data_IF_246765566239
#
_entry.id   IF_246765566239
#
_cell.length_a   1.000
_cell.length_b   1.000
_cell.length_c   1.000
_cell.angle_alpha   90.00
_cell.angle_beta   90.00
_cell.angle_gamma   90.00
#
_symmetry.space_group_name_H-M   'P 1'
#
loop_
_entity.id
_entity.type
_entity.pdbx_description
1 polymer ?
#
# COMPACT_ATOMS: atom_id res chain seq x y z
N UNK A 1 -44.09 39.58 11.32
CA UNK A 1 -43.17 39.00 10.10
C UNK A 1 -41.96 39.35 11.33
N UNK A 2 -41.17 38.52 11.59
CA UNK A 2 -40.15 38.68 12.48
C UNK A 2 -39.35 37.18 13.06
N UNK A 3 -39.17 36.10 12.34
CA UNK A 3 -38.67 34.92 12.98
C UNK A 3 -37.75 34.19 11.83
N UNK A 4 -37.05 34.89 10.86
CA UNK A 4 -36.76 34.42 10.07
C UNK A 4 -35.15 34.45 9.93
N UNK A 5 -34.56 35.47 10.63
CA UNK A 5 -33.22 36.20 10.76
C UNK A 5 -32.37 35.52 11.63
N UNK A 6 -33.13 34.49 12.60
CA UNK A 6 -32.49 34.31 13.79
C UNK A 6 -31.94 32.85 13.22
N UNK A 7 -32.93 31.85 12.76
CA UNK A 7 -32.86 30.61 11.84
C UNK A 7 -31.57 30.60 11.07
N UNK A 8 -31.20 31.84 10.07
CA UNK A 8 -30.02 32.23 9.17
C UNK A 8 -29.14 32.20 9.87
N UNK A 9 -28.85 32.88 10.78
CA UNK A 9 -27.79 33.29 11.69
C UNK A 9 -26.84 31.75 12.16
N UNK A 10 -27.88 31.20 12.87
CA UNK A 10 -27.81 29.52 13.35
C UNK A 10 -27.05 28.53 12.22
N UNK A 11 -27.40 28.58 11.06
CA UNK A 11 -27.25 28.01 10.13
C UNK A 11 -26.03 28.37 9.66
N UNK A 12 -25.55 29.93 9.36
CA UNK A 12 -24.42 30.19 8.99
C UNK A 12 -23.47 29.81 9.72
N UNK A 13 -24.01 30.13 11.29
CA UNK A 13 -22.91 29.86 12.34
C UNK A 13 -22.41 28.27 12.08
N UNK A 14 -23.25 26.99 12.05
CA UNK A 14 -23.28 25.71 11.74
C UNK A 14 -22.17 25.55 10.53
N UNK A 15 -22.61 26.23 9.59
CA UNK A 15 -21.29 26.29 8.71
C UNK A 15 -19.79 26.55 8.55
N UNK A 16 -19.65 27.26 9.34
CA UNK A 16 -18.20 27.97 9.59
C UNK A 16 -18.08 27.11 10.33
N UNK A 17 -19.09 26.76 11.53
CA UNK A 17 -18.01 25.61 12.24
C UNK A 17 -17.24 24.21 11.60
N UNK A 18 -18.36 23.87 10.74
CA UNK A 18 -18.23 22.95 9.92
C UNK A 18 -16.82 22.69 9.12
N UNK A 19 -16.77 24.20 8.42
CA UNK A 19 -16.01 24.61 7.50
C UNK A 19 -14.53 24.81 8.44
N UNK A 20 -14.58 25.15 9.42
CA UNK A 20 -13.07 25.25 10.49
C UNK A 20 -12.83 24.21 10.90
N UNK A 21 -13.82 23.17 11.23
CA UNK A 21 -13.45 21.55 11.72
C UNK A 21 -12.69 21.15 10.42
N UNK A 22 -13.13 21.32 9.31
CA UNK A 22 -12.67 20.14 8.07
C UNK A 22 -11.61 20.83 8.17
N UNK A 23 -10.92 22.08 7.76
CA UNK A 23 -9.55 22.90 7.52
C UNK A 23 -8.69 22.63 8.85
N UNK A 24 -9.34 22.38 9.91
CA UNK A 24 -8.10 21.82 10.83
C UNK A 24 -8.04 20.28 10.67
N UNK A 25 -8.86 19.22 10.64
CA UNK A 25 -8.54 17.95 10.58
C UNK A 25 -8.07 18.02 9.09
N UNK A 26 -7.82 18.42 8.24
CA UNK A 26 -7.07 18.75 6.95
C UNK A 26 -5.40 18.73 7.53
N UNK A 27 -5.06 20.09 8.27
CA UNK A 27 -4.37 20.67 8.81
C UNK A 27 -3.35 19.46 9.10
N UNK A 28 -4.30 18.66 10.37
CA UNK A 28 -3.84 18.08 11.26
C UNK A 28 -3.46 16.72 10.30
N UNK A 29 -3.80 16.18 9.24
CA UNK A 29 -3.90 15.02 8.25
C UNK A 29 -2.13 15.72 7.89
N UNK A 30 -1.83 17.09 7.25
CA UNK A 30 -0.97 17.43 6.55
C UNK A 30 0.02 17.19 7.29
N UNK A 31 0.48 17.59 8.94
CA UNK A 31 1.22 17.19 9.85
C UNK A 31 0.95 16.33 10.59
N UNK A 32 0.55 15.00 10.08
CA UNK A 32 0.66 13.78 10.49
C UNK A 32 1.20 12.93 9.96
N UNK A 33 2.55 12.73 10.91
CA UNK A 33 3.66 11.76 10.10
C UNK A 33 3.38 10.71 9.53
N UNK A 34 3.49 9.97 8.21
CA UNK A 34 2.87 9.05 8.21
C UNK A 34 3.28 7.30 8.87
N UNK A 35 2.38 6.56 9.58
CA UNK A 35 2.69 5.36 9.92
C UNK A 35 2.26 4.01 8.85
N UNK A 36 3.25 3.23 7.95
CA UNK A 36 3.29 2.06 7.93
C UNK A 36 3.84 0.55 8.66
N UNK A 37 2.33 0.35 8.43
CA UNK A 37 1.63 -1.22 8.96
C UNK A 37 2.25 -2.62 8.26
N UNK A 38 2.93 -3.21 8.47
CA UNK A 38 3.20 -4.18 7.40
C UNK A 38 2.38 -5.65 8.02
N UNK A 39 2.11 -6.05 7.15
CA UNK A 39 1.47 -7.24 7.45
C UNK A 39 2.15 -8.31 6.56
N UNK A 40 2.53 -9.51 7.46
CA UNK A 40 3.07 -10.60 6.96
C UNK A 40 2.13 -11.80 6.38
N UNK A 41 2.21 -12.01 5.22
CA UNK A 41 1.73 -13.25 4.56
C UNK A 41 1.83 -14.35 5.21
N UNK A 42 2.82 -14.59 5.81
CA UNK A 42 3.01 -15.94 6.67
C UNK A 42 1.50 -16.26 7.74
N UNK A 43 1.79 -15.08 8.48
CA UNK A 43 1.02 -15.06 9.97
C UNK A 43 -0.66 -15.20 8.81
N UNK A 44 -1.16 -15.17 8.39
CA UNK A 44 -2.72 -15.74 7.81
C UNK A 44 -2.85 -17.18 7.74
N UNK A 45 -1.40 -17.80 7.50
CA UNK A 45 -1.41 -19.52 7.35
C UNK A 45 -1.16 -20.01 8.66
N UNK A 46 -0.42 -19.46 10.12
CA UNK A 46 -0.90 -19.80 11.17
C UNK A 46 -2.29 -20.60 11.67
N UNK A 47 -1.79 -21.99 12.25
CA UNK A 47 -2.71 -22.53 12.86
C UNK A 47 -3.66 -21.72 14.22
N UNK A 48 -4.41 -21.98 14.93
CA UNK A 48 -5.07 -21.88 16.03
C UNK A 48 -4.81 -20.33 16.52
N UNK A 49 -4.68 -19.78 17.68
CA UNK A 49 -4.58 -18.53 18.19
C UNK A 49 -3.26 -17.79 17.85
N UNK A 50 -2.41 -17.94 17.17
CA UNK A 50 -1.55 -16.92 16.56
C UNK A 50 -2.07 -16.63 14.93
N UNK A 51 -2.96 -17.34 14.74
CA UNK A 51 -3.36 -16.48 13.45
C UNK A 51 -3.41 -15.21 13.68
N UNK A 52 -2.66 -14.10 12.61
CA UNK A 52 -3.18 -13.36 11.95
C UNK A 52 -4.42 -13.10 10.95
N UNK A 53 -5.16 -12.36 11.77
CA UNK A 53 -6.49 -12.18 11.11
C UNK A 53 -6.67 -10.49 10.00
N UNK A 54 -7.12 -10.24 9.10
CA UNK A 54 -6.95 -9.06 8.23
C UNK A 54 -7.94 -7.79 8.99
N UNK A 55 -8.68 -8.10 9.65
CA UNK A 55 -9.71 -7.67 10.63
C UNK A 55 -9.42 -6.86 12.03
N UNK A 56 -7.67 -7.72 12.19
CA UNK A 56 -7.06 -7.35 13.65
C UNK A 56 -5.87 -6.25 13.51
N UNK A 57 -5.92 -5.80 12.06
CA UNK A 57 -4.83 -4.66 11.52
C UNK A 57 -5.56 -3.50 12.49
N UNK A 58 -4.77 -2.08 13.17
CA UNK A 58 -4.95 -1.20 14.21
C UNK A 58 -5.27 -0.27 12.85
N UNK A 59 -6.28 -0.15 12.00
CA UNK A 59 -6.39 0.90 10.75
C UNK A 59 -6.92 2.29 11.22
N UNK A 60 -7.21 2.15 12.36
CA UNK A 60 -7.32 3.67 12.91
C UNK A 60 -5.61 4.21 14.02
N UNK A 61 -4.82 3.51 14.04
CA UNK A 61 -3.16 3.83 13.87
C UNK A 61 -2.25 4.30 13.13
N UNK A 62 -2.25 3.11 12.20
CA UNK A 62 -2.22 3.57 10.63
C UNK A 62 -2.59 4.42 9.80
N UNK A 63 -1.57 4.80 8.76
CA UNK A 63 -1.33 5.47 7.60
C UNK A 63 -1.74 4.86 6.59
N UNK A 64 -0.63 3.89 6.27
CA UNK A 64 -0.22 3.16 5.44
C UNK A 64 -0.69 1.22 5.72
N UNK A 65 -0.97 1.01 5.01
CA UNK A 65 -0.92 -0.94 5.75
C UNK A 65 -0.01 -1.61 4.48
N UNK A 66 1.09 -1.88 4.33
CA UNK A 66 1.92 -2.88 3.22
C UNK A 66 1.87 -4.20 3.67
N UNK A 67 1.41 -4.81 2.72
CA UNK A 67 1.49 -6.69 2.81
C UNK A 67 2.74 -7.10 2.15
N UNK A 68 3.05 -7.95 3.04
CA UNK A 68 3.91 -8.28 2.36
C UNK A 68 4.62 -10.23 2.62
N UNK A 69 5.33 -10.58 1.67
CA UNK A 69 5.77 -9.84 0.51
C UNK A 69 5.27 -10.78 -0.90
N UNK A 70 5.02 -10.42 -1.68
CA UNK A 70 4.72 -10.66 -3.66
C UNK A 70 5.69 -10.90 -4.05
N UNK A 71 5.89 -12.03 -4.85
CA UNK A 71 6.86 -12.73 -5.65
C UNK A 71 6.51 -12.53 -7.11
N UNK A 72 7.37 -12.72 -7.47
CA UNK A 72 7.35 -12.50 -9.31
C UNK A 72 7.74 -14.19 -9.89
N UNK A 73 7.41 -14.40 -11.51
CA UNK A 73 7.89 -15.84 -11.60
C UNK A 73 9.50 -14.94 -12.64
N UNK A 74 10.37 -16.22 -12.12
CA UNK A 74 12.07 -15.37 -12.44
C UNK A 74 12.06 -15.41 -14.01
N UNK A 75 11.05 -15.58 -15.26
CA UNK A 75 11.21 -15.70 -16.26
C UNK A 75 10.04 -14.80 -17.11
N UNK A 76 9.19 -14.68 -16.43
CA UNK A 76 8.11 -13.89 -17.29
C UNK A 76 8.15 -12.28 -16.37
N UNK A 77 7.74 -12.13 -15.23
CA UNK A 77 8.15 -11.09 -14.04
C UNK A 77 6.79 -10.83 -13.91
N UNK A 78 5.61 -11.41 -14.06
CA UNK A 78 4.72 -11.66 -13.49
C UNK A 78 4.18 -12.10 -12.16
N UNK A 79 3.57 -11.61 -11.31
CA UNK A 79 3.10 -11.57 -10.12
C UNK A 79 2.77 -13.25 -9.47
N UNK A 80 3.18 -13.72 -9.06
CA UNK A 80 3.06 -15.32 -8.76
C UNK A 80 2.58 -15.52 -7.27
N UNK A 81 1.60 -16.50 -6.83
CA UNK A 81 1.06 -16.77 -5.56
C UNK A 81 1.51 -18.26 -5.11
N UNK A 82 2.26 -18.76 -5.10
CA UNK A 82 2.85 -19.88 -4.62
C UNK A 82 2.03 -20.78 -3.28
N UNK A 83 2.40 -19.96 -2.31
CA UNK A 83 2.47 -20.50 -1.38
C UNK A 83 0.40 -20.63 -0.83
N UNK A 84 -0.58 -19.76 -1.36
CA UNK A 84 -2.12 -19.93 -0.95
C UNK A 84 -2.63 -20.19 -2.61
N UNK A 85 -1.74 -19.93 -3.44
CA UNK A 85 -2.77 -20.07 -4.60
C UNK A 85 -3.57 -18.73 -5.18
N UNK A 86 -3.44 -18.45 -6.56
CA UNK A 86 -4.26 -16.97 -6.86
C UNK A 86 -5.20 -16.44 -6.56
N UNK A 87 -6.38 -17.35 -5.85
CA UNK A 87 -7.28 -16.88 -5.76
C UNK A 87 -7.64 -16.15 -4.34
N UNK A 88 -6.87 -17.03 -3.20
CA UNK A 88 -6.71 -16.98 -1.99
C UNK A 88 -6.16 -15.88 -1.65
N UNK A 89 -5.01 -15.69 -2.52
CA UNK A 89 -3.91 -14.34 -2.06
C UNK A 89 -4.57 -13.23 -3.21
N UNK A 90 -5.37 -13.03 -3.77
CA UNK A 90 -5.94 -11.66 -4.57
C UNK A 90 -7.38 -11.74 -3.10
N UNK A 91 -8.03 -12.22 -2.73
CA UNK A 91 -9.13 -12.21 -1.68
C UNK A 91 -8.32 -11.95 -0.88
N UNK A 92 -6.96 -12.05 0.23
CA UNK A 92 -6.22 -11.15 0.87
C UNK A 92 -5.79 -9.65 0.20
N UNK A 93 -5.54 -9.53 -0.79
CA UNK A 93 -5.02 -8.56 -1.50
C UNK A 93 -6.89 -7.59 -1.27
N UNK A 94 -7.85 -8.12 -1.56
CA UNK A 94 -9.15 -7.09 -1.79
C UNK A 94 -9.28 -7.20 -0.44
N UNK A 95 -9.58 -7.92 0.49
CA UNK A 95 -9.96 -8.22 2.40
C UNK A 95 -8.88 -6.81 2.68
N UNK A 96 -7.63 -6.37 2.61
CA UNK A 96 -6.79 -5.17 3.20
C UNK A 96 -7.58 -4.18 2.43
N UNK A 97 -7.53 -4.08 1.07
CA UNK A 97 -8.06 -2.83 0.40
C UNK A 97 -9.47 -2.51 0.86
N UNK A 98 -10.23 -3.16 1.40
CA UNK A 98 -11.32 -3.65 1.61
C UNK A 98 -11.52 -2.63 3.29
N UNK A 99 -10.39 -2.62 3.97
CA UNK A 99 -10.42 -1.83 5.07
C UNK A 99 -10.24 0.01 4.91
N UNK A 100 -10.30 0.45 3.39
CA UNK A 100 -10.37 1.62 3.71
C UNK A 100 -12.05 1.94 3.81
N UNK A 101 -12.66 0.90 3.51
CA UNK A 101 -14.03 1.27 3.80
C UNK A 101 -14.38 1.68 5.44
N UNK A 102 -13.67 1.23 6.20
CA UNK A 102 -14.09 1.95 7.46
C UNK A 102 -13.08 2.82 7.64
N UNK A 103 -11.47 2.86 7.15
CA UNK A 103 -10.84 4.32 7.21
C UNK A 103 -10.73 5.02 5.95
N UNK A 104 -11.51 5.69 5.46
CA UNK A 104 -10.75 6.00 3.64
C UNK A 104 -9.76 6.94 3.45
N UNK A 105 -9.02 7.23 4.49
CA UNK A 105 -7.57 7.90 4.27
C UNK A 105 -6.62 7.23 4.31
N UNK A 106 -6.88 5.67 4.83
CA UNK A 106 -6.08 5.03 4.86
C UNK A 106 -5.20 4.18 3.38
N UNK A 107 -4.22 4.11 3.08
CA UNK A 107 -3.38 3.82 2.11
C UNK A 107 -3.01 2.26 2.03
N UNK A 108 -3.26 1.41 0.88
CA UNK A 108 -2.90 -0.34 1.10
C UNK A 108 -1.83 -0.39 -0.13
N UNK A 109 -0.85 -0.98 0.37
CA UNK A 109 0.17 -1.02 -0.73
C UNK A 109 0.48 -2.37 -0.55
N UNK A 110 1.32 -3.01 -1.24
CA UNK A 110 2.13 -4.14 -1.61
C UNK A 110 3.27 -4.03 -1.31
N UNK A 111 4.24 -5.00 -1.21
CA UNK A 111 5.63 -5.39 -1.10
C UNK A 111 6.43 -5.99 -1.68
N UNK A 112 6.96 -5.45 -2.76
CA UNK A 112 8.04 -6.63 -3.62
C UNK A 112 9.42 -6.19 -3.70
N UNK A 113 10.18 -7.58 -3.52
CA UNK A 113 11.00 -7.55 -3.52
C UNK A 113 11.66 -8.34 -2.09
N UNK A 114 12.73 -7.92 -1.25
CA UNK A 114 13.51 -8.19 0.19
C UNK A 114 13.75 -9.10 0.28
N UNK A 115 14.76 -9.70 1.01
CA UNK A 115 15.32 -11.52 1.02
C UNK A 115 15.82 -12.37 0.21
N UNK A 116 14.79 -13.27 -0.15
CA UNK A 116 15.17 -14.23 -1.64
C UNK A 116 14.97 -13.42 -2.88
N UNK A 117 13.59 -12.45 -2.70
CA UNK A 117 13.23 -11.73 -3.96
C UNK A 117 14.03 -10.34 -4.99
N UNK A 118 14.87 -10.27 -4.00
CA UNK A 118 15.88 -9.13 -4.09
C UNK A 118 16.30 -9.37 -5.57
N UNK A 119 17.02 -10.08 -5.97
CA UNK A 119 17.47 -10.94 -7.63
C UNK A 119 16.47 -10.31 -8.27
N UNK A 120 14.96 -10.88 -8.14
CA UNK A 120 13.91 -11.23 -9.40
C UNK A 120 13.74 -9.67 -9.65
N UNK A 121 13.48 -8.92 -8.50
CA UNK A 121 13.43 -7.02 -8.95
C UNK A 121 14.55 -6.84 -9.20
N UNK A 122 15.92 -6.88 -9.41
CA UNK A 122 16.85 -6.42 -10.08
C UNK A 122 16.99 -6.71 -11.41
N UNK A 123 16.52 -8.14 -11.32
CA UNK A 123 16.72 -9.05 -12.91
C UNK A 123 15.46 -7.69 -13.55
N UNK A 124 14.02 -7.21 -13.16
CA UNK A 124 13.70 -6.55 -14.21
C UNK A 124 13.98 -5.18 -14.33
N UNK A 125 15.23 -4.65 -13.87
CA UNK A 125 15.63 -3.57 -14.20
C UNK A 125 16.91 -3.16 -15.01
N UNK A 126 16.76 -4.92 -15.42
CA UNK A 126 18.47 -4.66 -16.61
C UNK A 126 18.26 -4.32 -18.16
N UNK A 127 16.94 -3.47 -18.88
CA UNK A 127 16.44 -3.19 -19.69
C UNK A 127 15.25 -2.38 -19.67
N UNK A 128 15.13 -1.71 -20.46
CA UNK A 128 13.99 -0.40 -20.66
C UNK A 128 12.52 -1.90 -20.76
N UNK A 129 12.64 -2.61 -21.56
CA UNK A 129 11.56 -3.01 -22.09
C UNK A 129 11.25 -4.05 -20.68
N UNK A 130 12.25 -4.91 -19.92
CA UNK A 130 12.08 -5.17 -18.32
C UNK A 130 11.37 -3.81 -17.67
N UNK A 131 11.67 -2.99 -17.31
CA UNK A 131 11.31 -1.70 -16.85
C UNK A 131 9.90 -1.99 -16.82
N UNK A 132 9.51 -1.98 -18.98
CA UNK A 132 8.32 -1.45 -19.20
C UNK A 132 7.06 -2.52 -18.62
N UNK A 133 7.92 -3.47 -18.61
CA UNK A 133 6.76 -5.09 -18.45
C UNK A 133 5.99 -4.89 -16.63
N UNK A 134 7.74 -4.52 -16.05
CA UNK A 134 7.39 -4.61 -14.46
C UNK A 134 6.29 -3.62 -14.21
N UNK A 135 6.34 -2.03 -14.88
CA UNK A 135 5.16 -1.27 -14.90
C UNK A 135 4.11 -1.70 -15.15
N UNK A 136 3.78 -2.04 -15.87
CA UNK A 136 2.61 -3.02 -16.17
C UNK A 136 1.93 -4.16 -15.77
N UNK A 137 3.15 -4.97 -15.07
CA UNK A 137 2.44 -6.17 -14.45
C UNK A 137 1.89 -5.23 -12.59
N UNK A 138 2.83 -4.04 -11.67
CA UNK A 138 2.50 -3.85 -10.82
C UNK A 138 0.98 -2.58 -11.37
N UNK A 139 1.02 -1.87 -12.22
CA UNK A 139 -0.49 -1.50 -12.59
C UNK A 139 -1.58 -2.47 -12.71
N UNK A 140 -1.06 -3.33 -13.31
CA UNK A 140 -2.30 -4.72 -13.43
C UNK A 140 -2.59 -5.12 -12.21
N UNK A 141 -2.10 -5.22 -10.89
CA UNK A 141 -1.83 -5.46 -9.84
C UNK A 141 -2.29 -4.51 -8.78
N UNK A 142 -2.52 -3.25 -9.22
CA UNK A 142 -3.05 -2.43 -8.39
C UNK A 142 -4.52 -2.50 -8.65
N UNK A 143 -4.63 -1.98 -10.09
CA UNK A 143 -5.72 -1.86 -10.45
C UNK A 143 -7.31 -3.35 -10.23
N UNK A 144 -6.65 -4.28 -10.16
CA UNK A 144 -7.21 -5.42 -10.42
C UNK A 144 -7.36 -6.16 -8.68
N UNK A 145 -6.94 -5.16 -7.85
CA UNK A 145 -7.10 -5.53 -6.21
C UNK A 145 -7.36 -4.45 -5.42
N UNK A 146 -7.48 -3.23 -6.10
CA UNK A 146 -8.12 -1.84 -5.57
C UNK A 146 -7.15 -1.48 -4.49
N UNK A 147 -5.61 -1.44 -4.61
CA UNK A 147 -4.44 -0.89 -4.04
C UNK A 147 -4.03 -0.12 -4.50
N UNK A 148 -3.60 0.97 -3.62
CA UNK A 148 -3.07 2.30 -3.84
C UNK A 148 -1.76 2.26 -3.77
N UNK A 149 -0.71 1.30 -4.37
CA UNK A 149 0.79 1.32 -4.89
C UNK A 149 1.68 0.66 -4.20
N UNK A 150 2.59 0.31 -4.33
CA UNK A 150 3.76 -0.51 -4.04
C UNK A 150 4.55 0.02 -3.52
N UNK A 151 5.49 -0.42 -2.52
CA UNK A 151 6.29 -0.51 -1.76
C UNK A 151 7.55 -1.45 -2.17
N UNK A 152 8.33 -0.63 -3.10
CA UNK A 152 9.56 -1.96 -3.07
C UNK A 152 10.93 -1.70 -2.11
N UNK A 153 11.10 -2.83 -1.92
CA UNK A 153 11.62 -3.48 -0.85
C UNK A 153 13.42 -3.56 -1.24
N UNK A 154 14.21 -2.93 -1.30
CA UNK A 154 15.27 -3.41 -1.94
C UNK A 154 16.23 -3.22 -0.33
N UNK A 155 16.47 -4.24 0.00
CA UNK A 155 17.47 -4.70 0.79
C UNK A 155 19.01 -3.98 0.49
N UNK A 156 19.13 -3.41 0.33
CA UNK A 156 20.23 -2.34 0.46
C UNK A 156 21.67 -3.00 0.61
N UNK A 157 23.07 -2.12 0.54
CA UNK A 157 24.18 -3.28 0.05
C UNK A 157 24.45 -3.90 1.54
N UNK A 158 24.79 -4.94 1.10
CA UNK A 158 25.56 -5.69 1.97
C UNK A 158 26.44 -6.55 1.26
N UNK A 159 27.68 -7.50 1.83
CA UNK A 159 28.99 -7.85 0.85
C UNK A 159 28.32 -8.66 -1.10
N UNK A 160 27.67 -9.08 -1.33
CA UNK A 160 27.26 -9.87 -2.26
C UNK A 160 26.10 -9.51 -3.28
N UNK A 161 24.97 -8.61 -2.92
CA UNK A 161 23.44 -8.91 -3.39
C UNK A 161 23.11 -7.32 -4.58
N UNK A 162 23.85 -6.25 -4.02
CA UNK A 162 23.62 -5.11 -4.58
C UNK A 162 25.00 -4.27 -5.35
N UNK A 163 24.92 -4.63 -6.61
CA UNK A 163 26.35 -3.41 -6.82
C UNK A 163 25.70 -2.02 -7.58
N UNK A 164 27.01 -1.46 -7.59
CA UNK A 164 26.73 0.27 -7.97
C UNK A 164 25.59 0.36 -9.31
N UNK A 165 26.05 -0.41 -10.07
CA UNK A 165 25.06 -0.59 -11.40
C UNK A 165 23.74 -1.04 -10.99
N UNK A 166 23.12 -1.35 -10.00
CA UNK A 166 21.94 -1.88 -9.24
C UNK A 166 21.24 -0.44 -9.17
N UNK A 167 22.03 0.22 -7.65
CA UNK A 167 21.23 1.25 -7.57
C UNK A 167 21.11 2.44 -8.84
N UNK A 168 21.93 2.55 -10.10
CA UNK A 168 21.91 3.31 -11.20
C UNK A 168 20.41 2.85 -11.48
N UNK A 169 20.39 1.84 -11.87
CA UNK A 169 19.11 1.34 -12.72
C UNK A 169 17.91 1.46 -11.94
N UNK A 170 18.09 0.77 -10.86
CA UNK A 170 16.65 1.40 -9.84
C UNK A 170 16.49 2.77 -9.64
N UNK A 171 17.11 3.74 -9.28
CA UNK A 171 17.30 4.95 -9.87
C UNK A 171 16.22 5.49 -11.33
N UNK A 172 17.02 4.71 -12.35
CA UNK A 172 16.13 5.24 -13.58
C UNK A 172 14.71 4.71 -13.64
N UNK A 173 14.75 3.42 -13.18
CA UNK A 173 13.20 3.10 -12.59
C UNK A 173 11.92 3.69 -11.71
N UNK A 174 12.69 4.04 -10.91
CA UNK A 174 11.50 5.21 -10.14
C UNK A 174 11.91 6.21 -10.15
N UNK A 175 12.48 6.67 -11.16
CA UNK A 175 12.10 7.99 -12.35
C UNK A 175 10.84 8.43 -13.07
#
# INVERSE_FOLDING_TARGET
>A
MGYNGDEERERDQEQLDRDTKQRYESRRKRNQAPLACFVRGDGLMVPGLMRFRIRTVPIQKCTHVVYSYLETDNKTGEFIFRKRGTQQEREVLRKLAALKKSNPDLKVLFSYGGGAHVNSLLNRLRSKQDMDKMVEAVNSLIRSNDLDGVNFHLEGPGPSICKGDDVDKFLQFIK
#
